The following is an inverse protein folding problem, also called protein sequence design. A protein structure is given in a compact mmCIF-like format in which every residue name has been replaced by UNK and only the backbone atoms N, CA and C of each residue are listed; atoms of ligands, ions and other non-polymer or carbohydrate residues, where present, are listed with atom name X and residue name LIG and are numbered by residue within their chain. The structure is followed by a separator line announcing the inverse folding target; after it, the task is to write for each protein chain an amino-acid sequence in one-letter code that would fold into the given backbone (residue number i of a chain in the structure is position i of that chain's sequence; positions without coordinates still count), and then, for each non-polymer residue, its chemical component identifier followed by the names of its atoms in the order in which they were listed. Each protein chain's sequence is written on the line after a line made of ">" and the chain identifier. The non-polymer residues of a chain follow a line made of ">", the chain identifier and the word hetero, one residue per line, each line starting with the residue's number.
data_IF_160176423334
#
_entry.id   IF_160176423334
#
_cell.length_a   1.000
_cell.length_b   1.000
_cell.length_c   1.000
_cell.angle_alpha   90.00
_cell.angle_beta   90.00
_cell.angle_gamma   90.00
#
_symmetry.space_group_name_H-M   'P 1'
#
loop_
_entity.id
_entity.type
_entity.pdbx_description
1 polymer ?
#
# COMPACT_ATOMS: atom_id res chain seq x y z
N UNK A 1 -11.57 12.78 7.80
CA UNK A 1 -11.79 14.36 8.66
C UNK A 1 -12.34 15.23 7.54
N UNK A 2 -13.69 15.17 7.67
CA UNK A 2 -14.55 16.55 6.92
C UNK A 2 -14.66 17.85 7.93
N UNK A 3 -13.94 18.36 7.61
CA UNK A 3 -13.86 19.99 8.30
C UNK A 3 -15.33 20.19 7.80
N UNK A 4 -16.56 20.86 8.58
CA UNK A 4 -17.74 21.47 7.55
C UNK A 4 -17.30 23.15 7.48
N UNK A 5 -16.51 23.66 7.79
CA UNK A 5 -16.07 25.07 7.75
C UNK A 5 -15.49 25.88 6.78
N UNK A 6 -15.11 25.13 5.48
CA UNK A 6 -14.48 25.51 4.58
C UNK A 6 -14.92 26.87 3.55
N UNK A 7 -16.32 26.01 3.61
CA UNK A 7 -17.43 26.35 2.54
C UNK A 7 -16.88 26.07 0.77
N UNK A 8 -17.37 26.71 0.35
CA UNK A 8 -17.37 26.12 -1.33
C UNK A 8 -15.61 26.31 -1.76
N UNK A 9 -15.21 25.31 -2.13
CA UNK A 9 -13.35 25.54 -2.13
C UNK A 9 -13.39 23.89 -3.18
N UNK A 10 -12.27 24.15 -3.77
CA UNK A 10 -11.51 23.01 -4.52
C UNK A 10 -12.28 21.43 -3.85
N UNK A 11 -10.80 21.28 -2.91
CA UNK A 11 -11.05 20.23 -2.18
C UNK A 11 -12.43 19.79 -2.05
N UNK A 12 -13.80 20.38 -1.40
CA UNK A 12 -14.86 20.05 -1.14
C UNK A 12 -16.00 19.74 -1.71
N UNK A 13 -15.58 20.86 -2.97
CA UNK A 13 -16.36 20.34 -4.30
C UNK A 13 -16.50 18.96 -5.20
N UNK A 14 -14.65 19.08 -4.86
CA UNK A 14 -14.01 17.40 -5.34
C UNK A 14 -14.75 16.22 -4.61
N UNK A 15 -14.54 16.36 -3.40
CA UNK A 15 -15.08 15.31 -2.34
C UNK A 15 -16.76 15.09 -2.84
N UNK A 16 -17.81 16.28 -2.69
CA UNK A 16 -19.24 16.46 -2.70
C UNK A 16 -19.28 15.49 -3.78
N UNK A 17 -18.84 16.33 -5.14
CA UNK A 17 -19.22 16.10 -6.29
C UNK A 17 -18.98 14.93 -7.09
N UNK A 18 -17.98 13.94 -6.57
CA UNK A 18 -16.90 12.70 -6.31
C UNK A 18 -16.60 13.16 -8.10
N UNK A 19 -16.05 14.30 -8.02
CA UNK A 19 -15.67 14.53 -9.61
C UNK A 19 -14.39 15.64 -9.68
N UNK A 20 -13.66 15.44 -10.23
CA UNK A 20 -12.69 16.88 -10.96
C UNK A 20 -13.47 17.87 -10.76
N UNK A 21 -13.30 19.25 -9.98
CA UNK A 21 -13.69 20.76 -9.81
C UNK A 21 -13.01 21.50 -10.26
N UNK A 22 -13.35 22.47 -10.51
CA UNK A 22 -12.29 24.01 -10.79
C UNK A 22 -13.40 25.05 -9.39
N UNK A 23 -12.32 25.80 -9.05
CA UNK A 23 -12.85 26.96 -8.16
C UNK A 23 -12.08 28.10 -8.26
N UNK A 24 -12.51 29.21 -9.10
CA UNK A 24 -11.59 30.24 -9.12
C UNK A 24 -12.13 31.78 -8.52
N UNK A 25 -11.43 32.25 -8.15
CA UNK A 25 -11.62 33.40 -7.43
C UNK A 25 -12.94 33.44 -6.57
N UNK A 26 -13.95 34.35 -6.53
CA UNK A 26 -14.92 34.71 -5.96
C UNK A 26 -15.79 33.51 -5.97
N UNK A 27 -16.04 32.43 -6.76
CA UNK A 27 -16.54 31.18 -6.41
C UNK A 27 -16.11 30.36 -5.05
N UNK A 28 -15.03 31.18 -4.48
CA UNK A 28 -14.41 30.43 -3.21
C UNK A 28 -15.21 30.99 -1.95
N UNK A 29 -16.09 30.38 -1.43
CA UNK A 29 -16.89 31.21 0.25
C UNK A 29 -16.03 32.28 0.95
N UNK A 30 -14.90 31.88 0.85
CA UNK A 30 -13.67 32.30 1.53
C UNK A 30 -13.36 33.34 1.12
N UNK A 31 -13.87 35.32 1.54
CA UNK A 31 -13.42 36.34 0.53
C UNK A 31 -11.23 36.10 0.56
N UNK A 32 -10.43 35.91 1.20
CA UNK A 32 -9.61 35.53 1.47
C UNK A 32 -8.57 34.29 0.18
N UNK A 33 -9.42 34.05 0.21
CA UNK A 33 -9.17 32.76 -1.68
C UNK A 33 -9.80 33.53 -2.31
N UNK A 34 -10.09 34.74 -2.60
CA UNK A 34 -10.53 34.98 -4.03
C UNK A 34 -9.27 35.14 -4.87
N UNK A 35 -8.22 35.60 -4.73
CA UNK A 35 -6.77 35.86 -5.16
C UNK A 35 -6.42 34.44 -5.83
N UNK A 36 -6.77 33.24 -5.40
CA UNK A 36 -6.54 31.62 -5.77
C UNK A 36 -7.52 31.03 -6.79
N UNK A 37 -7.73 30.18 -7.68
CA UNK A 37 -7.81 29.18 -8.60
C UNK A 37 -7.17 27.80 -7.72
N UNK A 38 -8.33 26.72 -8.00
CA UNK A 38 -8.01 25.72 -7.13
C UNK A 38 -8.89 24.33 -8.14
N UNK A 39 -8.00 23.99 -8.48
CA UNK A 39 -8.38 22.50 -9.06
C UNK A 39 -8.19 21.26 -8.33
N UNK A 40 -9.47 20.44 -8.32
CA UNK A 40 -8.97 19.08 -7.29
C UNK A 40 -10.11 18.60 -7.98
N UNK A 41 -9.40 16.76 -7.49
CA UNK A 41 -10.08 16.03 -7.52
C UNK A 41 -9.79 14.42 -7.10
N UNK A 42 -11.18 14.01 -6.76
CA UNK A 42 -11.03 12.62 -5.44
C UNK A 42 -10.15 11.15 -6.16
N UNK A 43 -9.22 10.96 -5.35
CA UNK A 43 -8.67 9.52 -5.65
C UNK A 43 -9.17 8.39 -5.24
N UNK A 44 -9.45 7.79 -5.98
CA UNK A 44 -10.47 6.11 -5.74
C UNK A 44 -9.49 5.31 -5.96
N UNK A 45 -9.72 4.52 -4.62
CA UNK A 45 -8.84 3.14 -4.36
C UNK A 45 -9.67 1.87 -5.21
N UNK A 46 -8.35 1.60 -5.88
CA UNK A 46 -8.86 0.85 -7.35
C UNK A 46 -9.61 -0.74 -6.78
N UNK A 47 -9.20 -0.82 -5.58
CA UNK A 47 -10.07 -2.36 -5.23
C UNK A 47 -11.49 -2.12 -4.60
N UNK A 48 -11.52 -1.23 -3.55
CA UNK A 48 -12.74 -0.65 -2.95
C UNK A 48 -13.76 0.25 -3.33
N UNK A 49 -13.38 0.72 -4.26
CA UNK A 49 -13.92 1.66 -5.59
C UNK A 49 -14.65 2.56 -4.36
N UNK A 50 -13.79 2.87 -3.52
CA UNK A 50 -14.46 3.75 -2.23
C UNK A 50 -13.21 5.36 -2.70
N UNK A 51 -13.98 6.43 -2.50
CA UNK A 51 -12.92 7.62 -1.96
C UNK A 51 -11.95 7.84 -1.04
N UNK A 52 -11.06 7.92 -1.14
CA UNK A 52 -9.49 7.71 0.06
C UNK A 52 -8.89 8.84 0.43
N UNK A 53 -8.91 9.96 -0.85
CA UNK A 53 -8.77 11.17 -0.61
C UNK A 53 -8.91 12.21 -1.58
N UNK A 54 -8.03 13.56 -1.78
CA UNK A 54 -7.98 14.51 -2.78
C UNK A 54 -6.70 15.00 -2.96
N UNK A 55 -6.76 15.00 -4.54
CA UNK A 55 -5.44 15.78 -4.86
C UNK A 55 -5.75 17.23 -5.31
N UNK A 56 -5.12 18.14 -4.75
CA UNK A 56 -5.58 19.37 -4.80
C UNK A 56 -4.29 20.44 -5.91
N UNK A 57 -4.13 21.04 -6.66
CA UNK A 57 -3.69 22.03 -7.46
C UNK A 57 -4.46 23.79 -7.33
N UNK A 58 -3.12 24.38 -6.98
CA UNK A 58 -3.95 25.81 -6.78
C UNK A 58 -2.80 26.68 -7.26
N UNK A 59 -3.26 28.00 -8.28
CA UNK A 59 -2.22 28.63 -8.37
C UNK A 59 -3.25 30.38 -8.54
N UNK A 60 -2.38 31.08 -8.89
CA UNK A 60 -3.37 32.53 -8.58
C UNK A 60 -4.66 32.54 -9.59
N UNK A 61 -5.40 33.23 -9.32
CA UNK A 61 -6.84 33.70 -10.20
C UNK A 61 -6.54 33.52 -11.43
N UNK A 62 -5.78 34.68 -11.46
CA UNK A 62 -5.18 35.48 -13.08
C UNK A 62 -4.57 34.12 -13.92
N UNK A 63 -4.09 33.42 -13.26
CA UNK A 63 -3.29 31.91 -14.00
C UNK A 63 -4.23 31.20 -14.09
N UNK A 64 -5.00 31.15 -13.89
CA UNK A 64 -6.18 30.12 -13.97
C UNK A 64 -6.77 29.54 -15.29
N UNK A 65 -6.42 28.47 -15.92
CA UNK A 65 -7.12 27.60 -17.35
C UNK A 65 -7.27 26.45 -16.74
N UNK A 66 -7.95 25.79 -17.87
CA UNK A 66 -8.80 24.54 -18.12
C UNK A 66 -7.29 23.35 -18.16
N UNK A 67 -5.98 23.58 -18.40
CA UNK A 67 -4.74 22.52 -18.35
C UNK A 67 -4.48 22.40 -16.11
N UNK A 68 -5.19 23.29 -15.28
CA UNK A 68 -5.07 22.51 -14.04
C UNK A 68 -6.25 21.41 -13.61
N UNK A 69 -7.13 21.38 -14.27
CA UNK A 69 -8.10 20.20 -14.49
C UNK A 69 -7.31 18.81 -14.83
N UNK A 70 -6.59 19.35 -15.86
CA UNK A 70 -5.70 18.22 -16.79
C UNK A 70 -4.88 17.95 -15.75
N UNK A 71 -3.84 18.25 -15.70
CA UNK A 71 -2.96 18.16 -14.38
C UNK A 71 -3.74 17.42 -13.15
N UNK A 72 -4.23 18.39 -12.54
CA UNK A 72 -5.14 17.50 -11.17
C UNK A 72 -5.62 15.87 -11.50
N UNK A 73 -5.85 15.93 -12.46
CA UNK A 73 -6.73 14.48 -13.39
C UNK A 73 -5.47 13.46 -13.45
N UNK A 74 -4.33 14.02 -14.30
CA UNK A 74 -3.16 13.38 -14.93
C UNK A 74 -2.46 13.15 -13.25
N UNK A 75 -1.87 14.29 -11.85
CA UNK A 75 -1.59 13.59 -10.71
C UNK A 75 -3.07 12.34 -9.66
N UNK A 76 -4.27 12.54 -10.18
CA UNK A 76 -4.79 11.55 -9.57
C UNK A 76 -4.53 10.08 -9.93
N UNK A 77 -4.42 9.82 -11.74
CA UNK A 77 -3.94 8.69 -12.39
C UNK A 77 -2.67 8.03 -11.76
N UNK A 78 -1.74 8.78 -11.49
CA UNK A 78 -0.83 8.52 -11.07
C UNK A 78 -1.08 7.78 -9.80
N UNK A 79 -1.44 8.43 -8.74
CA UNK A 79 -1.66 8.21 -7.50
C UNK A 79 -2.26 6.59 -7.25
N UNK A 80 -3.34 6.50 -8.34
CA UNK A 80 -4.62 5.65 -8.30
C UNK A 80 -3.85 4.05 -8.53
N UNK A 81 -3.08 4.64 -9.74
CA UNK A 81 -2.11 3.50 -11.05
C UNK A 81 -1.31 2.77 -9.38
N UNK A 82 -0.77 3.63 -8.60
CA UNK A 82 0.42 3.44 -7.57
C UNK A 82 -0.21 2.83 -6.28
N UNK A 83 -1.71 2.87 -6.02
CA UNK A 83 -2.24 2.10 -4.95
C UNK A 83 -2.48 1.08 -5.50
N UNK A 84 -2.97 0.56 -7.12
CA UNK A 84 -3.09 -0.46 -7.61
C UNK A 84 -2.02 -1.15 -8.00
N UNK A 85 -0.81 -1.05 -8.04
CA UNK A 85 0.72 -1.48 -7.92
C UNK A 85 1.06 -2.12 -6.38
N UNK A 86 0.28 -1.36 -5.72
CA UNK A 86 0.88 -1.77 -4.21
C UNK A 86 -0.12 -2.66 -3.71
N UNK A 87 -0.89 -2.83 -4.54
CA UNK A 87 -2.25 -3.64 -4.07
C UNK A 87 -1.80 -4.95 -4.22
N UNK A 88 -1.50 -4.95 -5.90
CA UNK A 88 -0.90 -6.53 -6.52
C UNK A 88 0.26 -6.63 -6.15
N UNK A 89 1.27 -6.18 -5.42
CA UNK A 89 2.26 -6.47 -4.84
C UNK A 89 1.94 -7.31 -2.93
N UNK A 90 1.08 -6.17 -2.70
CA UNK A 90 0.45 -7.31 -1.28
C UNK A 90 -0.19 -8.52 -1.44
N UNK A 91 -1.16 -8.57 -2.66
CA UNK A 91 -1.92 -10.04 -2.99
C UNK A 91 -0.86 -10.84 -3.04
N UNK A 92 0.39 -10.45 -3.99
CA UNK A 92 1.59 -11.32 -4.25
C UNK A 92 2.23 -11.99 -2.69
N UNK A 93 2.27 -10.43 -2.28
CA UNK A 93 3.39 -11.14 -0.74
C UNK A 93 2.70 -12.12 -0.01
N UNK A 94 1.21 -11.67 0.02
CA UNK A 94 0.02 -12.90 0.80
C UNK A 94 0.40 -14.23 0.55
N UNK A 95 0.31 -14.61 -1.08
CA UNK A 95 0.14 -15.89 -1.63
C UNK A 95 1.92 -16.80 -1.43
N UNK A 96 2.60 -15.86 -2.17
CA UNK A 96 3.75 -16.36 -1.61
C UNK A 96 4.26 -16.90 0.14
N UNK A 97 3.60 -16.36 0.82
CA UNK A 97 3.97 -16.14 2.07
C UNK A 97 3.00 -17.45 2.39
N UNK A 98 1.79 -17.46 2.31
CA UNK A 98 1.16 -18.60 2.02
C UNK A 98 1.53 -20.12 1.74
N UNK A 99 2.37 -20.03 0.49
CA UNK A 99 2.74 -21.41 -0.31
C UNK A 99 4.12 -21.79 0.73
N UNK A 100 4.99 -20.70 1.35
CA UNK A 100 5.95 -20.96 2.14
C UNK A 100 5.79 -21.71 3.65
N UNK A 101 4.83 -21.12 4.09
CA UNK A 101 4.43 -21.65 5.11
C UNK A 101 3.21 -23.04 5.25
N UNK A 102 2.45 -23.14 4.49
CA UNK A 102 1.85 -24.43 3.86
C UNK A 102 2.48 -25.40 3.68
N UNK A 103 3.87 -25.28 2.65
CA UNK A 103 4.91 -26.25 2.31
C UNK A 103 5.88 -26.96 3.54
N UNK A 104 5.77 -26.20 4.88
CA UNK A 104 6.57 -26.24 5.83
C UNK A 104 6.08 -26.47 7.19
N UNK A 105 5.21 -26.24 7.04
CA UNK A 105 3.91 -26.52 8.38
C UNK A 105 3.06 -27.88 8.34
N UNK A 106 3.32 -28.93 9.07
CA UNK A 106 2.49 -29.83 9.61
C UNK A 106 1.05 -29.12 10.19
N UNK A 107 0.60 -28.26 10.63
CA UNK A 107 -0.40 -28.03 11.27
C UNK A 107 -1.19 -26.81 10.12
N UNK A 108 -2.32 -26.51 9.86
CA UNK A 108 -3.60 -25.87 9.45
C UNK A 108 -2.81 -24.33 8.73
N UNK A 109 -2.66 -23.99 7.92
CA UNK A 109 -2.46 -22.65 7.43
C UNK A 109 -3.57 -21.61 6.85
N UNK A 110 -3.61 -20.74 7.52
CA UNK A 110 -4.55 -19.97 6.89
C UNK A 110 -3.83 -18.04 6.56
N UNK A 111 -3.89 -17.88 5.10
CA UNK A 111 -3.44 -16.58 5.11
C UNK A 111 -4.67 -15.11 5.46
N UNK A 112 -4.43 -14.16 6.03
CA UNK A 112 -5.88 -13.20 6.08
C UNK A 112 -5.38 -11.82 5.97
N UNK A 113 -6.46 -11.11 5.10
CA UNK A 113 -5.73 -9.13 5.38
C UNK A 113 -7.37 -8.93 5.64
N UNK A 114 -7.73 -7.76 5.69
CA UNK A 114 -9.11 -7.15 5.71
C UNK A 114 -10.11 -7.77 4.79
N UNK A 115 -9.34 -7.83 3.44
CA UNK A 115 -10.54 -8.16 2.69
C UNK A 115 -10.30 -9.41 1.66
N UNK A 116 -8.90 -10.53 1.95
CA UNK A 116 -8.99 -11.95 1.34
C UNK A 116 -8.45 -12.99 2.21
N UNK A 117 -9.28 -13.84 2.35
CA UNK A 117 -8.30 -15.13 2.92
C UNK A 117 -8.12 -16.43 2.21
N UNK A 118 -7.49 -17.23 2.31
CA UNK A 118 -5.99 -17.98 1.88
C UNK A 118 -6.57 -19.10 2.72
N UNK A 119 -6.99 -20.21 2.22
CA UNK A 119 -6.90 -21.14 3.06
C UNK A 119 -6.35 -22.48 2.62
N UNK A 120 -5.66 -23.15 2.87
CA UNK A 120 -5.04 -24.72 2.88
C UNK A 120 -6.10 -25.71 3.17
N UNK A 121 -6.11 -27.06 2.16
CA UNK A 121 -6.93 -27.83 2.42
C UNK A 121 -7.09 -28.13 3.88
N UNK A 122 -5.81 -28.21 4.16
CA UNK A 122 -5.91 -28.39 5.90
C UNK A 122 -6.52 -27.85 6.88
N UNK A 123 -7.00 -26.64 6.66
CA UNK A 123 -7.36 -25.28 7.32
C UNK A 123 -9.32 -25.45 6.91
N UNK A 124 -9.37 -26.48 6.04
CA UNK A 124 -10.70 -26.12 5.69
C UNK A 124 -11.84 -26.41 6.50
N UNK A 125 -11.88 -27.75 7.45
CA UNK A 125 -12.49 -27.77 8.46
C UNK A 125 -12.59 -27.00 9.40
N UNK A 126 -11.94 -26.14 10.03
CA UNK A 126 -11.93 -25.04 11.01
C UNK A 126 -13.13 -24.03 10.80
N UNK A 127 -14.06 -24.15 9.96
CA UNK A 127 -15.43 -23.14 9.84
C UNK A 127 -14.54 -21.68 10.70
N UNK A 128 -13.47 -21.21 9.95
CA UNK A 128 -13.44 -19.96 10.17
C UNK A 128 -13.77 -18.43 9.06
N UNK A 129 -14.24 -17.58 10.01
CA UNK A 129 -14.66 -16.31 9.06
C UNK A 129 -13.89 -15.29 9.18
N UNK A 130 -13.45 -15.19 7.68
CA UNK A 130 -12.50 -13.67 7.76
C UNK A 130 -12.53 -12.64 8.75
N UNK A 131 -13.93 -12.06 8.84
CA UNK A 131 -13.98 -10.73 9.26
C UNK A 131 -13.54 -10.98 10.46
N UNK A 132 -13.84 -12.25 11.50
CA UNK A 132 -14.10 -12.05 12.75
C UNK A 132 -12.41 -12.77 13.16
N UNK A 133 -11.88 -12.77 12.46
CA UNK A 133 -10.11 -13.73 12.55
C UNK A 133 -9.59 -12.26 11.96
N UNK A 134 -9.64 -11.34 11.31
CA UNK A 134 -9.00 -9.94 11.29
C UNK A 134 -8.94 -9.00 12.08
N UNK A 135 -10.39 -9.38 12.59
CA UNK A 135 -10.78 -8.13 13.86
C UNK A 135 -10.08 -8.74 14.96
N UNK A 136 -10.12 -9.93 15.22
CA UNK A 136 -8.95 -10.72 16.27
C UNK A 136 -7.37 -10.51 16.52
N UNK A 137 -6.95 -10.89 15.33
CA UNK A 137 -5.38 -10.16 14.73
C UNK A 137 -5.41 -8.23 15.09
N UNK A 138 -6.72 -7.77 14.50
CA UNK A 138 -5.96 -6.31 14.12
C UNK A 138 -6.14 -5.42 16.17
N UNK A 139 -6.74 -6.10 17.13
CA UNK A 139 -7.48 -6.14 18.45
C UNK A 139 -5.47 -6.48 19.06
N UNK A 140 -4.95 -7.26 18.47
CA UNK A 140 -3.58 -7.51 19.85
C UNK A 140 -2.30 -6.80 18.86
N UNK A 141 -2.56 -6.21 17.39
CA UNK A 141 -1.22 -5.27 17.06
C UNK A 141 -0.52 -5.84 16.43
N UNK A 142 0.66 -5.32 16.14
CA UNK A 142 1.72 -5.40 15.40
C UNK A 142 2.63 -6.36 15.69
N UNK A 143 2.91 -5.95 16.74
CA UNK A 143 3.29 -7.13 17.85
C UNK A 143 2.95 -8.85 18.04
N UNK A 144 1.98 -8.81 18.07
CA UNK A 144 1.27 -10.19 18.68
C UNK A 144 2.04 -11.50 17.18
N UNK A 145 2.38 -12.23 18.50
CA UNK A 145 3.08 -13.77 17.98
C UNK A 145 2.51 -14.83 17.88
N UNK A 146 0.84 -14.68 18.91
CA UNK A 146 -0.09 -15.73 19.06
C UNK A 146 -1.24 -14.94 19.46
N UNK A 147 -2.18 -15.73 18.65
CA UNK A 147 -4.08 -15.22 19.29
C UNK A 147 -4.62 -16.37 19.09
N UNK A 148 -5.12 -16.37 20.27
CA UNK A 148 -6.88 -16.91 20.77
C UNK A 148 -7.72 -17.33 19.57
N UNK A 149 -8.01 -18.11 18.76
CA UNK A 149 -8.85 -18.18 17.75
C UNK A 149 -10.49 -18.51 18.17
N UNK A 150 -10.72 -18.93 19.19
CA UNK A 150 -11.53 -19.99 19.73
C UNK A 150 -11.11 -20.79 21.44
N UNK A 151 -11.97 -21.32 21.85
CA UNK A 151 -11.46 -22.10 22.82
C UNK A 151 -10.10 -23.24 22.96
N UNK A 152 -10.88 -23.89 21.47
CA UNK A 152 -10.25 -24.61 20.99
C UNK A 152 -8.46 -24.77 20.42
N UNK A 153 -8.42 -23.67 19.45
CA UNK A 153 -7.34 -23.00 18.50
C UNK A 153 -6.94 -22.03 18.45
N UNK A 154 -5.38 -22.43 18.00
CA UNK A 154 -4.74 -21.14 19.19
C UNK A 154 -3.91 -20.79 17.44
N UNK A 155 -3.41 -19.91 17.21
CA UNK A 155 -2.30 -19.68 15.96
C UNK A 155 -1.43 -18.53 16.14
N UNK A 156 -0.17 -19.33 15.64
CA UNK A 156 0.64 -18.18 15.35
C UNK A 156 0.88 -17.20 14.53
N UNK A 157 1.23 -16.04 14.64
CA UNK A 157 0.92 -14.87 13.39
C UNK A 157 2.40 -14.87 13.07
N UNK A 158 2.09 -14.70 11.70
CA UNK A 158 2.97 -14.28 10.62
C UNK A 158 2.96 -13.05 10.12
N UNK A 159 3.60 -11.79 10.56
CA UNK A 159 3.01 -10.59 9.53
C UNK A 159 3.87 -10.67 8.00
N UNK A 160 2.97 -10.87 7.19
CA UNK A 160 3.38 -10.56 5.84
C UNK A 160 4.60 -9.54 4.94
N UNK A 161 4.12 -8.37 6.15
CA UNK A 161 5.25 -7.83 6.08
C UNK A 161 6.07 -7.16 7.21
N UNK A 162 7.36 -7.24 7.54
CA UNK A 162 7.36 -7.22 8.92
C UNK A 162 7.52 -6.09 9.37
N UNK A 163 6.63 -5.95 10.70
CA UNK A 163 6.59 -4.82 11.28
C UNK A 163 4.98 -3.79 11.07
N UNK A 164 4.58 -4.71 9.91
CA UNK A 164 3.01 -4.41 9.69
C UNK A 164 1.96 -5.49 9.78
N UNK A 165 1.10 -5.44 10.45
CA UNK A 165 0.26 -6.41 10.10
C UNK A 165 -1.24 -5.93 9.08
N UNK A 166 -0.96 -4.73 8.78
CA UNK A 166 -2.10 -4.13 7.87
C UNK A 166 -1.72 -4.76 6.51
N UNK A 167 -0.32 -5.38 5.61
CA UNK A 167 -0.47 -6.56 4.66
C UNK A 167 -0.76 -7.47 4.89
N UNK A 168 -1.21 -7.81 5.50
CA UNK A 168 -1.75 -9.45 6.31
C UNK A 168 -0.86 -10.39 6.96
N UNK A 169 -1.61 -11.03 7.45
CA UNK A 169 -1.05 -11.87 8.11
C UNK A 169 -1.02 -13.17 8.22
N UNK A 170 -0.02 -14.77 8.03
CA UNK A 170 0.17 -15.92 7.90
C UNK A 170 -0.65 -16.61 9.28
N UNK A 171 -1.66 -17.35 9.92
CA UNK A 171 -2.22 -17.89 10.89
C UNK A 171 -1.15 -19.17 10.44
N UNK A 172 -0.44 -20.01 11.34
CA UNK A 172 -0.33 -20.98 12.02
C UNK A 172 -1.28 -21.80 12.80
N UNK A 173 -2.18 -22.07 12.73
CA UNK A 173 -3.30 -22.90 13.72
C UNK A 173 -3.07 -24.30 14.14
N UNK A 174 -3.18 -24.34 15.79
CA UNK A 174 -2.77 -26.00 15.79
C UNK A 174 -4.02 -26.14 17.32
N UNK A 175 -3.99 -26.64 17.44
CA UNK A 175 -5.48 -27.30 18.73
C UNK A 175 -4.23 -27.37 19.92
N UNK A 176 -4.85 -26.68 20.75
CA UNK A 176 -4.37 -26.70 21.75
C UNK A 176 -2.75 -25.36 22.12
N UNK A 177 -1.88 -25.80 23.44
CA UNK A 177 -0.95 -24.90 23.60
C UNK A 177 -0.14 -24.89 22.50
N UNK A 178 0.29 -24.17 21.75
CA UNK A 178 1.42 -24.27 20.25
C UNK A 178 2.99 -25.13 21.15
N UNK A 179 2.86 -26.54 20.12
CA UNK A 179 4.47 -26.98 20.66
C UNK A 179 5.51 -25.82 20.11
N UNK A 180 6.35 -25.26 20.49
CA UNK A 180 7.90 -24.71 19.94
C UNK A 180 8.17 -25.19 18.28
N UNK A 181 7.35 -25.10 17.25
CA UNK A 181 7.98 -25.76 16.21
C UNK A 181 9.39 -24.24 15.73
N UNK A 182 9.91 -24.91 15.05
CA UNK A 182 10.99 -24.27 14.69
C UNK A 182 10.17 -22.71 13.52
N UNK A 183 10.57 -21.40 14.30
CA UNK A 183 9.76 -20.37 13.05
C UNK A 183 10.14 -20.44 11.94
N UNK A 184 9.37 -21.03 10.75
CA UNK A 184 9.68 -20.74 9.31
C UNK A 184 10.05 -19.33 9.28
N UNK A 185 11.20 -18.98 8.82
CA UNK A 185 11.37 -17.23 8.68
C UNK A 185 10.20 -17.49 7.04
N UNK A 186 9.28 -16.20 7.54
CA UNK A 186 9.01 -15.92 6.37
C UNK A 186 10.41 -15.68 5.42
N UNK A 187 9.77 -16.38 3.93
CA UNK A 187 10.45 -15.76 3.25
C UNK A 187 11.06 -14.20 2.82
N UNK A 188 12.35 -13.62 3.56
CA UNK A 188 12.95 -12.53 2.81
C UNK A 188 12.44 -12.34 1.92
N UNK A 189 11.62 -10.85 1.66
CA UNK A 189 11.52 -9.99 0.29
C UNK A 189 12.03 -10.66 -0.81
N UNK A 190 11.49 -11.71 -1.61
CA UNK A 190 11.18 -12.23 -2.89
C UNK A 190 12.89 -11.95 -3.16
N UNK A 191 13.52 -13.33 -2.51
CA UNK A 191 14.98 -12.61 -3.17
C UNK A 191 15.25 -12.73 -4.44
N UNK A 192 15.66 -11.32 -5.08
CA UNK A 192 16.24 -10.69 -6.42
C UNK A 192 16.02 -11.53 -7.40
N UNK A 193 15.54 -11.78 -8.20
CA UNK A 193 15.62 -12.84 -9.07
C UNK A 193 17.14 -12.57 -9.40
N UNK A 194 18.11 -13.16 -10.23
CA UNK A 194 19.13 -13.64 -10.73
C UNK A 194 19.22 -12.32 -11.20
N UNK A 195 18.54 -11.77 -12.39
CA UNK A 195 18.87 -10.71 -13.18
C UNK A 195 18.65 -9.57 -12.49
N UNK A 196 17.76 -9.69 -11.25
CA UNK A 196 17.05 -8.09 -10.44
C UNK A 196 18.25 -8.09 -8.98
N UNK A 197 19.30 -8.94 -9.04
CA UNK A 197 20.45 -9.06 -8.07
C UNK A 197 21.53 -8.18 -9.35
N UNK A 198 22.12 -8.89 -10.05
CA UNK A 198 23.00 -8.21 -10.83
C UNK A 198 22.26 -6.74 -11.54
N UNK A 199 21.02 -6.72 -11.39
CA UNK A 199 20.79 -4.88 -11.95
C UNK A 199 20.74 -3.98 -10.28
N UNK A 200 20.59 -4.61 -9.43
CA UNK A 200 20.80 -4.16 -7.99
C UNK A 200 22.55 -3.83 -7.87
N UNK A 201 22.90 -4.52 -8.06
CA UNK A 201 24.17 -4.66 -8.17
C UNK A 201 25.26 -3.75 -9.28
N UNK A 202 24.89 -3.31 -10.19
CA UNK A 202 25.06 -2.54 -10.99
C UNK A 202 24.48 -0.75 -10.64
N UNK A 203 23.29 -0.97 -10.23
CA UNK A 203 22.69 0.34 -9.53
C UNK A 203 23.63 0.64 -8.57
N UNK A 204 24.27 -0.24 -7.68
CA UNK A 204 24.87 0.47 -6.64
C UNK A 204 26.36 0.75 -6.83
N UNK A 205 26.97 -0.21 -7.57
CA UNK A 205 28.25 0.35 -7.85
C UNK A 205 28.20 1.88 -8.94
N UNK A 206 27.45 1.99 -9.76
CA UNK A 206 26.78 2.99 -10.47
C UNK A 206 26.88 3.74 -9.38
N UNK A 207 26.25 4.20 -8.86
CA UNK A 207 26.18 5.26 -7.56
C UNK A 207 26.88 5.49 -6.28
N UNK A 208 28.00 4.26 -6.17
CA UNK A 208 29.18 4.31 -5.65
C UNK A 208 30.20 5.71 -6.21
N UNK A 209 30.72 4.74 -7.63
CA UNK A 209 30.99 6.05 -8.92
C UNK A 209 30.57 7.25 -8.77
N UNK A 210 29.68 7.31 -8.60
CA UNK A 210 28.84 8.87 -8.88
C UNK A 210 28.86 9.11 -7.47
N UNK A 211 29.42 8.80 -6.61
CA UNK A 211 29.35 9.73 -5.35
C UNK A 211 28.03 9.51 -4.34
N UNK A 212 26.94 9.00 -4.66
CA UNK A 212 25.62 8.66 -4.44
C UNK A 212 25.10 10.11 -5.34
N UNK A 213 25.58 11.06 -6.02
CA UNK A 213 24.35 11.56 -7.01
C UNK A 213 23.63 10.84 -7.98
N UNK A 214 22.38 10.85 -7.41
CA UNK A 214 21.01 9.96 -8.04
C UNK A 214 21.33 10.53 -9.80
N UNK A 215 20.84 11.66 -10.01
CA UNK A 215 20.48 12.18 -11.12
C UNK A 215 21.73 11.83 -12.19
N UNK A 216 23.03 11.90 -11.45
CA UNK A 216 24.34 11.18 -12.69
C UNK A 216 24.40 9.83 -12.85
N UNK A 217 24.00 9.02 -11.65
CA UNK A 217 23.94 7.62 -11.79
C UNK A 217 22.40 7.47 -12.68
N UNK A 218 21.71 8.29 -12.85
CA UNK A 218 20.29 7.96 -13.98
C UNK A 218 21.13 8.21 -15.15
N UNK A 219 21.55 9.66 -15.42
CA UNK A 219 22.20 9.53 -16.76
C UNK A 219 23.14 8.22 -17.55
N UNK A 220 24.37 8.05 -16.66
CA UNK A 220 24.83 6.74 -16.90
C UNK A 220 24.33 5.60 -17.14
N UNK A 221 23.26 5.41 -16.30
CA UNK A 221 22.70 3.97 -16.71
C UNK A 221 21.39 3.94 -18.21
N UNK A 222 21.38 5.18 -18.13
CA UNK A 222 20.56 4.96 -19.58
C UNK A 222 18.67 5.57 -19.31
N UNK A 223 19.05 5.64 -18.00
CA UNK A 223 17.44 5.86 -17.17
C UNK A 223 17.10 6.84 -17.30
N UNK A 224 15.30 6.91 -17.16
CA UNK A 224 14.91 8.05 -16.25
C UNK A 224 15.01 8.13 -14.70
N UNK A 225 15.19 9.68 -14.28
CA UNK A 225 15.19 9.72 -13.13
C UNK A 225 14.07 8.78 -12.24
N UNK A 226 12.79 9.00 -12.76
CA UNK A 226 11.55 8.12 -12.05
C UNK A 226 11.71 6.42 -11.47
N UNK A 227 12.60 6.33 -13.18
CA UNK A 227 12.43 4.65 -12.66
C UNK A 227 14.23 4.14 -12.24
N UNK A 228 15.11 5.07 -11.87
CA UNK A 228 15.79 4.96 -11.33
C UNK A 228 15.43 4.63 -9.59
N UNK A 229 14.69 6.34 -9.33
CA UNK A 229 14.01 5.79 -7.99
C UNK A 229 12.78 4.96 -7.61
N UNK A 230 12.18 4.00 -9.01
CA UNK A 230 11.66 3.00 -8.87
C UNK A 230 12.12 1.71 -8.36
N UNK A 231 13.76 1.72 -8.76
CA UNK A 231 14.37 0.69 -8.78
C UNK A 231 14.98 1.04 -7.37
N UNK A 232 15.38 1.72 -6.82
CA UNK A 232 15.95 2.28 -5.69
C UNK A 232 15.21 1.40 -4.20
N UNK A 233 13.68 1.99 -4.66
CA UNK A 233 12.41 1.72 -3.46
C UNK A 233 12.40 0.27 -3.88
N UNK A 234 12.71 -0.86 -4.74
CA UNK A 234 11.95 -1.62 -5.15
C UNK A 234 13.37 -2.63 -4.42
N UNK A 235 14.49 -2.21 -4.43
CA UNK A 235 15.61 -3.27 -3.58
C UNK A 235 16.18 -1.98 -2.71
N UNK A 236 15.17 -1.64 -1.69
CA UNK A 236 15.64 -0.82 -0.64
C UNK A 236 16.99 -0.55 -0.11
N UNK A 237 16.83 0.42 -1.78
CA UNK A 237 18.66 1.00 -1.37
C UNK A 237 18.60 2.66 -0.86
N UNK A 238 17.60 2.91 -0.29
CA UNK A 238 17.26 4.16 0.62
C UNK A 238 15.67 4.73 0.37
#
# INVERSE_FOLDING_TARGET
>A
MGEPLAGTNGIGMATTNRRASLVVGAEHYKQPWHSWACAAAPVVDPITRRAVGTVNVACRAEDANHLLLVAVRALVSGVETALGEAATARQRRMLDAHMSLSSTASSAVVTVDSQTMIVADSAAHLNLDRAELWAIVQECGAGTTEVALNDEFRARVYPVSAGRIDDGVVLVVSRGVPHSLPVPALPALPNLTPLEEAERKVIADTLAECGGNKTEAATRLGLSRGTLYGRLRRYRMT
#
